data_IF_570170792182
#
_entry.id   IF_570170792182
#
_cell.length_a   1.000
_cell.length_b   1.000
_cell.length_c   1.000
_cell.angle_alpha   90.00
_cell.angle_beta   90.00
_cell.angle_gamma   90.00
#
_symmetry.space_group_name_H-M   'P 1'
#
loop_
_entity.id
_entity.type
_entity.pdbx_description
1 polymer ?
#
# COMPACT_ATOMS: atom_id res chain seq x y z
N UNK A 1 -1.36 -3.32 -24.19
CA UNK A 1 -2.51 -2.68 -23.56
C UNK A 1 -1.64 -3.26 -22.11
N UNK A 2 -1.04 -4.17 -21.48
CA UNK A 2 -0.48 -4.54 -19.96
C UNK A 2 0.83 -3.49 -19.77
N UNK A 3 1.28 -3.79 -20.94
CA UNK A 3 2.44 -2.84 -20.47
C UNK A 3 2.36 -1.46 -20.49
N UNK A 4 1.63 -0.84 -21.54
CA UNK A 4 0.98 0.57 -20.94
C UNK A 4 0.66 0.90 -19.63
N UNK A 5 -0.41 -0.05 -19.17
CA UNK A 5 -1.11 0.36 -18.14
C UNK A 5 -0.15 -0.03 -16.52
N UNK A 6 1.06 -0.56 -16.59
CA UNK A 6 1.79 -0.86 -16.00
C UNK A 6 2.62 0.52 -15.76
N UNK A 7 3.42 1.15 -16.97
CA UNK A 7 4.11 2.35 -17.08
C UNK A 7 3.37 3.80 -16.87
N UNK A 8 1.91 3.53 -16.67
CA UNK A 8 1.13 4.69 -16.49
C UNK A 8 1.17 4.72 -14.73
N UNK A 9 0.59 3.31 -14.82
CA UNK A 9 0.56 3.47 -13.25
C UNK A 9 1.73 4.02 -12.22
N UNK A 10 3.04 3.20 -13.05
CA UNK A 10 4.15 3.51 -12.08
C UNK A 10 4.51 5.04 -11.77
N UNK A 11 4.14 5.64 -13.48
CA UNK A 11 4.40 7.11 -13.53
C UNK A 11 3.38 7.93 -12.66
N UNK A 12 2.18 7.52 -12.29
CA UNK A 12 1.37 7.90 -11.16
C UNK A 12 0.18 8.94 -11.79
N UNK A 13 0.01 8.68 -13.21
CA UNK A 13 -1.24 9.74 -14.04
C UNK A 13 -2.40 8.68 -13.55
N UNK A 14 -3.29 9.69 -12.63
CA UNK A 14 -4.02 9.38 -12.44
C UNK A 14 -5.45 9.46 -13.63
N UNK A 15 -5.53 10.05 -14.31
CA UNK A 15 -6.31 10.68 -15.57
C UNK A 15 -5.67 9.57 -16.62
N UNK A 16 -4.88 9.01 -17.14
CA UNK A 16 -4.13 7.30 -17.91
C UNK A 16 -4.91 6.20 -17.39
N UNK A 17 -4.71 6.56 -15.94
CA UNK A 17 -4.86 5.20 -15.30
C UNK A 17 -6.83 4.80 -15.23
N UNK A 18 -7.54 5.50 -14.97
CA UNK A 18 -9.09 5.84 -15.03
C UNK A 18 -9.45 5.74 -16.39
N UNK A 19 -9.11 6.29 -17.44
CA UNK A 19 -9.18 6.39 -18.78
C UNK A 19 -9.14 4.39 -18.86
N UNK A 20 -8.10 3.91 -18.68
CA UNK A 20 -7.92 3.02 -19.35
C UNK A 20 -8.32 1.57 -18.02
N UNK A 21 -8.85 2.20 -17.03
CA UNK A 21 -9.89 1.12 -15.90
C UNK A 21 -11.29 1.52 -16.62
N UNK A 22 -11.55 2.41 -17.20
CA UNK A 22 -13.35 2.59 -18.22
C UNK A 22 -13.06 1.83 -19.02
N UNK A 23 -12.31 1.61 -19.40
CA UNK A 23 -12.07 0.81 -20.54
C UNK A 23 -11.57 -0.97 -20.24
N UNK A 24 -11.22 -1.35 -19.70
CA UNK A 24 -10.75 -2.36 -18.86
C UNK A 24 -10.39 -2.07 -17.43
N UNK A 25 -12.01 -2.55 -16.49
CA UNK A 25 -11.78 -2.52 -15.40
C UNK A 25 -11.10 -3.94 -14.78
N UNK A 26 -11.17 -4.76 -14.83
CA UNK A 26 -10.09 -6.31 -14.79
C UNK A 26 -8.23 -5.55 -14.81
N UNK A 27 -8.57 -4.58 -15.23
CA UNK A 27 -6.88 -4.00 -14.88
C UNK A 27 -6.59 -3.55 -13.77
N UNK A 28 -7.21 -3.74 -12.65
CA UNK A 28 -7.00 -2.99 -10.91
C UNK A 28 -6.31 -4.38 -11.00
N UNK A 29 -6.89 -5.79 -10.86
CA UNK A 29 -6.49 -6.52 -9.70
C UNK A 29 -6.03 -7.43 -10.66
N UNK A 30 -5.20 -7.13 -11.80
CA UNK A 30 -4.41 -7.67 -12.87
C UNK A 30 -2.82 -7.45 -11.90
N UNK A 31 -2.15 -8.53 -12.07
CA UNK A 31 -0.82 -8.36 -11.93
C UNK A 31 0.19 -8.09 -12.60
N UNK A 32 1.40 -7.86 -12.46
CA UNK A 32 2.53 -7.99 -13.03
C UNK A 32 3.07 -9.19 -13.08
N UNK A 33 3.95 -9.77 -14.57
CA UNK A 33 4.69 -10.95 -14.63
C UNK A 33 5.81 -10.91 -13.85
N UNK A 34 6.41 -9.70 -13.70
CA UNK A 34 7.74 -9.65 -13.19
C UNK A 34 7.67 -9.51 -11.74
N UNK A 35 6.89 -8.76 -10.99
CA UNK A 35 6.88 -8.64 -9.57
C UNK A 35 5.66 -9.03 -8.84
N UNK A 36 4.23 -9.44 -9.92
CA UNK A 36 3.22 -9.91 -9.15
C UNK A 36 2.77 -8.45 -8.49
N UNK A 37 2.90 -7.52 -8.79
CA UNK A 37 2.17 -6.21 -8.64
C UNK A 37 1.26 -6.01 -8.93
N UNK A 38 -0.07 -5.63 -8.37
CA UNK A 38 -1.16 -4.93 -8.81
C UNK A 38 -0.89 -3.25 -8.86
N UNK A 39 -2.25 -2.63 -9.95
CA UNK A 39 -2.29 -0.66 -9.77
C UNK A 39 -1.84 -0.57 -8.31
N UNK A 40 -2.35 -0.93 -7.25
CA UNK A 40 -2.12 -0.25 -5.84
C UNK A 40 -1.02 -0.57 -5.25
N UNK A 41 -0.08 -1.61 -5.53
CA UNK A 41 0.64 -1.62 -5.12
C UNK A 41 1.98 -1.15 -6.06
N UNK A 42 2.16 -0.71 -7.16
CA UNK A 42 2.60 0.43 -8.24
C UNK A 42 2.26 1.83 -7.40
N UNK A 43 1.24 2.59 -6.75
CA UNK A 43 0.87 3.57 -6.06
C UNK A 43 1.63 3.41 -5.02
N UNK A 44 1.23 2.56 -4.40
CA UNK A 44 1.71 2.58 -2.96
C UNK A 44 3.24 2.08 -2.73
N UNK A 45 4.06 1.36 -3.84
CA UNK A 45 5.44 2.06 -4.14
C UNK A 45 6.20 3.16 -4.68
N UNK A 46 5.43 4.04 -4.92
CA UNK A 46 5.67 5.29 -5.75
C UNK A 46 5.30 6.02 -4.36
N UNK A 47 4.52 6.38 -4.04
CA UNK A 47 3.93 6.94 -3.06
C UNK A 47 2.97 8.19 -3.25
N UNK A 48 2.53 7.54 -4.56
CA UNK A 48 1.37 8.53 -5.46
C UNK A 48 0.16 8.98 -4.68
N UNK A 49 -0.43 9.09 -3.72
CA UNK A 49 -1.16 9.19 -2.71
C UNK A 49 -2.54 10.35 -3.79
N UNK A 50 -2.21 10.87 -3.93
CA UNK A 50 -3.28 11.52 -5.18
C UNK A 50 -4.03 10.98 -5.96
N UNK A 51 -2.95 9.90 -7.02
CA UNK A 51 -3.50 9.27 -8.00
C UNK A 51 -4.33 8.25 -7.13
N UNK A 52 -3.42 7.71 -6.19
CA UNK A 52 -4.32 6.39 -5.33
C UNK A 52 -5.49 7.03 -5.01
N UNK A 53 -6.10 7.87 -4.30
CA UNK A 53 -7.62 8.46 -4.20
C UNK A 53 -8.03 8.43 -4.86
N UNK A 54 -7.84 9.65 -5.96
CA UNK A 54 -8.75 9.44 -7.52
C UNK A 54 -9.01 8.21 -7.71
N UNK A 55 -8.32 6.94 -8.14
CA UNK A 55 -8.35 5.96 -8.66
C UNK A 55 -9.17 4.87 -7.89
N UNK A 56 -8.91 4.88 -6.64
CA UNK A 56 -10.33 4.31 -5.71
C UNK A 56 -11.67 5.23 -5.85
N UNK A 57 -11.27 6.27 -5.79
CA UNK A 57 -12.69 6.96 -5.20
C UNK A 57 -13.46 7.01 -6.77
N UNK A 58 -12.61 6.89 -8.12
CA UNK A 58 -13.44 6.22 -9.40
C UNK A 58 -13.85 4.83 -9.17
N UNK A 59 -13.12 3.76 -8.89
CA UNK A 59 -13.33 2.43 -8.83
C UNK A 59 -14.02 2.46 -8.02
N UNK A 60 -14.89 2.99 -6.95
CA UNK A 60 -15.81 2.81 -6.18
C UNK A 60 -17.35 3.77 -6.81
N UNK A 61 -16.92 4.24 -7.53
CA UNK A 61 -18.15 5.26 -7.93
C UNK A 61 -18.88 4.06 -9.33
N UNK A 62 -17.40 3.42 -9.91
CA UNK A 62 -18.12 2.81 -11.33
C UNK A 62 -18.44 0.71 -10.21
N UNK A 63 -18.31 1.08 -9.08
CA UNK A 63 -18.88 -0.20 -8.45
C UNK A 63 -17.86 -1.56 -8.76
N UNK A 64 -16.50 -0.99 -9.05
CA UNK A 64 -15.15 -1.85 -9.68
C UNK A 64 -14.59 -2.67 -8.01
N UNK A 65 -14.37 -3.99 -8.36
CA UNK A 65 -13.87 -5.00 -6.78
C UNK A 65 -12.28 -3.98 -6.21
N UNK A 66 -12.56 -3.53 -5.58
CA UNK A 66 -11.19 -3.11 -5.00
C UNK A 66 -11.11 -3.62 -3.89
N UNK A 67 -9.97 -4.16 -4.09
CA UNK A 67 -9.34 -4.87 -2.25
C UNK A 67 -8.03 -4.39 -2.38
N UNK A 68 -7.76 -3.45 -0.83
CA UNK A 68 -7.52 -2.77 -0.64
C UNK A 68 -5.92 -3.95 0.12
N UNK A 69 -6.74 -4.55 0.89
CA UNK A 69 -5.52 -5.96 1.34
C UNK A 69 -5.06 -7.50 0.60
N UNK A 70 -5.01 -7.09 -0.70
CA UNK A 70 -4.42 -7.65 -1.61
C UNK A 70 -2.55 -8.03 -1.92
N UNK A 71 -2.67 -9.14 -1.61
CA UNK A 71 -1.30 -9.51 -1.55
C UNK A 71 -0.46 -9.65 -2.83
N UNK A 72 0.86 -9.05 -2.67
CA UNK A 72 1.76 -9.51 -3.61
C UNK A 72 1.77 -11.30 -3.67
N UNK A 73 2.42 -11.54 -5.03
CA UNK A 73 2.36 -13.06 -5.79
C UNK A 73 3.66 -13.12 -4.85
N UNK A 74 4.82 -12.39 -5.13
CA UNK A 74 6.35 -12.24 -4.70
C UNK A 74 5.98 -11.49 -3.01
N UNK A 75 6.18 -12.41 -2.32
CA UNK A 75 6.01 -12.29 -0.20
C UNK A 75 4.73 -12.19 0.38
N UNK A 76 3.66 -11.82 -0.57
CA UNK A 76 2.67 -11.07 0.41
C UNK A 76 2.72 -10.20 0.94
N UNK A 77 3.13 -9.03 0.45
CA UNK A 77 3.16 -7.67 0.93
C UNK A 77 1.75 -6.73 0.52
N UNK A 78 1.38 -6.35 1.32
CA UNK A 78 -0.06 -5.77 0.95
C UNK A 78 0.19 -3.95 0.21
N UNK A 79 -0.51 -3.50 -0.35
CA UNK A 79 -0.06 -1.89 -0.55
C UNK A 79 0.48 -0.87 0.84
N UNK A 80 -0.54 -1.28 2.00
CA UNK A 80 0.40 -1.05 3.42
C UNK A 80 1.76 -1.15 3.74
N UNK A 81 2.11 -2.98 3.32
CA UNK A 81 3.26 -3.38 3.83
C UNK A 81 4.04 -2.38 2.66
N UNK A 82 4.25 -1.95 1.30
CA UNK A 82 4.76 -1.37 0.83
C UNK A 82 5.01 0.14 0.72
N UNK A 83 3.83 1.12 1.36
CA UNK A 83 3.65 2.44 1.54
C UNK A 83 4.81 2.69 2.90
N UNK A 84 4.73 1.50 3.85
CA UNK A 84 4.93 1.08 4.78
C UNK A 84 7.15 1.46 4.60
N UNK A 85 7.03 0.58 3.83
CA UNK A 85 8.76 -0.02 3.45
C UNK A 85 9.40 1.23 3.03
N UNK A 86 8.51 1.94 1.91
CA UNK A 86 8.79 3.25 1.47
C UNK A 86 9.04 4.62 1.94
N UNK A 87 7.95 4.58 3.59
CA UNK A 87 8.55 5.76 4.43
C UNK A 87 7.05 6.34 3.52
N UNK A 88 6.01 6.13 3.13
CA UNK A 88 4.80 7.11 2.37
C UNK A 88 4.15 7.59 3.31
N UNK A 89 3.95 7.73 4.57
CA UNK A 89 3.52 8.45 5.81
C UNK A 89 2.20 9.19 5.38
N UNK A 90 1.80 9.82 4.40
CA UNK A 90 0.50 10.62 3.83
C UNK A 90 -0.02 9.05 3.35
N UNK A 91 0.51 8.00 2.41
CA UNK A 91 -0.34 7.55 1.81
C UNK A 91 -0.84 6.03 2.88
N UNK A 92 -0.28 6.04 3.87
CA UNK A 92 -0.42 5.18 5.23
C UNK A 92 -1.64 5.75 5.77
N UNK A 93 -1.29 7.02 6.53
CA UNK A 93 -2.87 7.64 6.67
C UNK A 93 -3.83 7.41 5.80
N UNK A 94 -3.76 7.87 4.36
CA UNK A 94 -4.84 7.15 3.59
C UNK A 94 -5.35 6.30 3.23
N UNK A 95 -4.87 5.32 3.56
CA UNK A 95 -5.14 3.53 3.66
C UNK A 95 -5.62 3.18 4.63
N UNK A 96 -5.02 3.82 6.35
CA UNK A 96 -5.83 3.07 7.07
C UNK A 96 -6.88 4.15 7.71
N UNK A 97 -7.36 5.41 7.41
CA UNK A 97 -7.75 6.20 8.00
C UNK A 97 -9.06 6.24 6.75
N UNK A 98 -8.81 6.66 5.74
CA UNK A 98 -10.01 6.65 4.64
C UNK A 98 -10.29 5.48 4.29
N UNK A 99 -9.42 4.67 3.88
CA UNK A 99 -9.97 2.91 3.36
C UNK A 99 -9.87 2.23 3.76
N UNK A 100 -9.80 2.26 5.17
CA UNK A 100 -9.79 0.80 6.67
C UNK A 100 -8.90 0.14 6.23
N UNK A 101 -7.78 0.22 5.44
CA UNK A 101 -6.56 -0.91 5.55
C UNK A 101 -6.61 -1.74 6.64
N UNK A 102 -6.38 -3.20 6.51
CA UNK A 102 -6.08 -3.70 7.41
C UNK A 102 -4.97 -3.80 7.91
N UNK A 103 -4.56 -3.30 9.05
CA UNK A 103 -3.03 -3.21 9.66
C UNK A 103 -2.82 -4.79 10.23
N UNK A 104 -3.30 -5.94 10.52
CA UNK A 104 -3.06 -6.79 10.89
C UNK A 104 -2.23 -7.90 10.57
N UNK A 105 -2.62 -7.64 8.71
CA UNK A 105 -2.24 -8.30 7.61
C UNK A 105 -0.89 -8.58 7.90
N UNK A 106 -0.79 -10.03 7.68
CA UNK A 106 0.87 -10.43 7.68
C UNK A 106 1.51 -11.02 6.41
N UNK A 107 2.77 -10.54 5.95
CA UNK A 107 3.50 -11.11 4.72
C UNK A 107 3.83 -12.25 5.18
N UNK A 108 4.66 -12.72 4.02
CA UNK A 108 5.03 -14.28 4.12
C UNK A 108 6.25 -14.67 5.18
N UNK A 109 6.72 -13.41 5.39
CA UNK A 109 7.97 -13.54 6.83
C UNK A 109 7.20 -13.42 7.85
N UNK A 110 5.56 -13.27 8.28
CA UNK A 110 4.95 -12.95 9.33
C UNK A 110 5.08 -11.80 10.01
N UNK A 111 5.51 -10.86 9.00
CA UNK A 111 5.64 -9.14 9.19
C UNK A 111 4.35 -8.69 9.09
N UNK A 112 4.16 -7.22 9.85
CA UNK A 112 3.22 -6.56 9.55
C UNK A 112 4.02 -5.08 9.28
N UNK A 113 2.91 -4.38 8.55
CA UNK A 113 3.15 -3.63 7.75
C UNK A 113 4.32 -2.14 8.58
N UNK A 114 4.14 -2.09 10.09
CA UNK A 114 4.37 -1.31 10.88
C UNK A 114 5.81 -1.54 11.06
N UNK A 115 6.55 -2.75 10.90
CA UNK A 115 7.58 -3.59 11.13
C UNK A 115 8.32 -3.04 9.62
N UNK A 116 8.06 -2.29 9.10
CA UNK A 116 8.88 -1.85 7.77
C UNK A 116 9.26 -0.33 7.75
N UNK A 117 8.61 0.57 8.53
CA UNK A 117 8.94 1.63 8.60
C UNK A 117 10.00 1.82 9.32
N UNK A 118 10.59 3.03 9.23
CA UNK A 118 11.94 3.45 9.64
C UNK A 118 11.83 3.67 11.23
N UNK A 119 12.96 3.55 11.67
CA UNK A 119 13.17 3.59 13.46
C UNK A 119 13.00 5.22 14.06
N UNK A 120 13.07 5.95 13.49
CA UNK A 120 12.62 7.40 13.52
C UNK A 120 11.03 7.77 13.20
N UNK A 121 10.31 6.86 12.60
CA UNK A 121 8.89 7.70 12.39
C UNK A 121 8.34 7.51 13.91
N UNK A 122 6.92 8.54 13.73
CA UNK A 122 6.66 8.63 14.80
C UNK A 122 5.72 7.27 15.34
N UNK A 123 5.41 7.37 16.93
CA UNK A 123 4.48 6.70 17.46
C UNK A 123 3.62 6.29 16.96
N UNK A 124 2.53 7.63 16.40
CA UNK A 124 1.68 7.91 15.99
C UNK A 124 1.03 7.04 15.05
N UNK A 125 2.42 7.08 14.08
CA UNK A 125 2.00 6.77 12.75
C UNK A 125 2.54 4.85 12.87
N UNK A 126 3.33 4.52 13.82
CA UNK A 126 3.47 2.88 13.88
C UNK A 126 2.39 2.43 14.61
N UNK A 127 1.81 2.91 15.35
CA UNK A 127 0.22 2.43 15.77
C UNK A 127 -0.61 2.84 15.13
N UNK A 128 -1.10 3.66 13.88
CA UNK A 128 -1.57 3.90 12.91
C UNK A 128 -1.57 2.62 11.99
N UNK A 129 -0.35 2.54 12.02
CA UNK A 129 0.55 1.18 10.55
C UNK A 129 0.03 -0.28 11.63
N UNK A 130 -0.83 -0.65 13.03
CA UNK A 130 -0.83 -1.47 13.40
C UNK A 130 0.13 -2.27 14.34
N UNK A 131 1.09 -1.13 15.23
CA UNK A 131 2.01 -1.04 16.14
C UNK A 131 1.19 -1.45 17.61
N UNK A 132 1.54 -2.53 18.34
CA UNK A 132 0.89 -2.39 19.47
C UNK A 132 1.32 -2.04 20.61
N UNK A 133 0.66 -0.98 21.60
CA UNK A 133 1.68 -0.17 22.22
C UNK A 133 3.25 -1.66 23.24
N UNK A 134 2.72 -2.74 23.60
CA UNK A 134 3.62 -3.56 23.71
C UNK A 134 4.86 -4.06 22.86
N UNK A 135 4.61 -3.85 21.89
CA UNK A 135 5.95 -3.94 20.33
C UNK A 135 6.28 -2.90 20.31
N UNK A 136 6.18 -1.87 20.93
CA UNK A 136 6.77 -0.58 21.09
C UNK A 136 7.53 -0.21 22.47
N UNK A 137 7.36 -0.79 23.51
CA UNK A 137 8.06 -0.87 24.37
C UNK A 137 9.05 -1.88 24.23
N UNK A 138 9.42 -2.85 23.59
CA UNK A 138 10.20 -3.85 23.14
C UNK A 138 11.42 -3.02 22.63
N UNK A 139 11.01 -2.20 21.64
CA UNK A 139 12.03 -1.72 20.45
C UNK A 139 13.07 -0.92 21.53
N UNK A 140 12.47 -0.25 23.03
CA UNK A 140 13.07 1.02 23.86
C UNK A 140 14.27 0.17 24.70
N UNK A 141 13.74 -1.01 25.20
CA UNK A 141 14.35 -1.60 26.28
C UNK A 141 15.78 -2.07 25.41
N UNK A 142 15.69 -2.49 24.44
CA UNK A 142 17.43 -2.81 23.42
C UNK A 142 18.18 -1.53 23.25
N UNK A 143 17.84 -0.49 23.47
CA UNK A 143 18.83 0.92 23.13
C UNK A 143 18.88 1.64 24.14
N UNK A 144 19.08 0.99 25.27
CA UNK A 144 19.82 1.47 26.57
C UNK A 144 20.78 0.68 27.33
N UNK A 145 21.60 0.04 26.23
CA UNK A 145 23.19 -0.40 26.35
C UNK A 145 24.15 -0.09 25.72
N UNK A 146 24.50 1.25 25.72
CA UNK A 146 25.95 1.29 25.18
C UNK A 146 26.19 2.66 26.05
#
# INVERSE_FOLDING_TARGET
>A
LEHAWLLTVAEGDADSIIKLLDLDPSLLTRRDFVTGFTALHWLAKHGHHESFIQVISHAQKKGYPVNMNIPTASGGLTPLHLAALQGHEVLIKVLVGAYGADTTCRDHNGRKAWQYLPAHTSRDLKELAGALEEDLVQLHSHNTNN
#
